data_IF_591322417798
#
_entry.id   IF_591322417798
#
_cell.length_a   1.000
_cell.length_b   1.000
_cell.length_c   1.000
_cell.angle_alpha   90.00
_cell.angle_beta   90.00
_cell.angle_gamma   90.00
#
_symmetry.space_group_name_H-M   'P 1'
#
loop_
_entity.id
_entity.type
_entity.pdbx_description
1 polymer ?
#
# COMPACT_ATOMS: atom_id res chain seq x y z
N UNK A 1 -9.28 -3.31 4.22
CA UNK A 1 -9.25 -1.85 4.87
C UNK A 1 -9.34 -1.79 6.29
N UNK A 2 -9.02 -0.64 6.41
CA UNK A 2 -9.03 -0.45 7.92
C UNK A 2 -9.86 0.76 8.35
N UNK A 3 -10.15 1.37 7.50
CA UNK A 3 -11.50 2.79 7.23
C UNK A 3 -12.51 1.66 7.06
N UNK A 4 -13.49 1.98 7.82
CA UNK A 4 -14.82 1.69 8.09
C UNK A 4 -15.82 2.67 6.74
N UNK A 5 -15.45 3.99 6.97
CA UNK A 5 -16.05 5.00 5.79
C UNK A 5 -15.95 4.36 4.62
N UNK A 6 -14.37 4.27 4.10
CA UNK A 6 -13.98 3.87 3.01
C UNK A 6 -14.33 2.62 2.48
N UNK A 7 -15.09 1.17 3.61
CA UNK A 7 -15.51 -0.04 2.95
C UNK A 7 -16.67 0.19 2.81
N UNK A 8 -17.59 1.29 3.64
CA UNK A 8 -18.90 1.64 3.28
C UNK A 8 -19.44 2.25 1.79
N UNK A 9 -18.39 3.25 1.72
CA UNK A 9 -18.65 3.21 0.26
C UNK A 9 -18.46 2.51 -0.78
N UNK A 10 -17.14 1.51 -0.52
CA UNK A 10 -16.84 0.21 -1.75
C UNK A 10 -18.29 -0.58 -1.70
N UNK A 11 -19.15 -1.28 -0.48
CA UNK A 11 -20.30 -1.69 -0.27
C UNK A 11 -21.42 -0.92 -1.23
N UNK A 12 -21.38 0.34 -1.16
CA UNK A 12 -22.61 1.17 -2.17
C UNK A 12 -22.13 0.99 -3.65
N UNK A 13 -20.92 1.40 -3.70
CA UNK A 13 -20.47 1.13 -5.47
C UNK A 13 -20.87 -0.24 -5.85
N UNK A 14 -20.86 -1.62 -4.70
CA UNK A 14 -20.38 -2.90 -5.57
C UNK A 14 -21.88 -3.59 -5.33
N UNK A 15 -22.89 -2.86 -4.78
CA UNK A 15 -24.09 -3.24 -4.74
C UNK A 15 -25.20 -4.16 -5.53
N UNK A 16 -25.07 -4.08 -6.59
CA UNK A 16 -25.39 -4.52 -7.73
C UNK A 16 -24.02 -5.63 -8.64
N UNK A 17 -23.23 -6.03 -7.80
CA UNK A 17 -22.16 -7.18 -8.27
C UNK A 17 -23.31 -8.49 -7.64
N UNK A 18 -22.39 -8.94 -8.57
CA UNK A 18 -23.01 -10.31 -8.24
C UNK A 18 -21.79 -11.36 -8.79
N UNK A 19 -21.07 -12.51 -8.11
CA UNK A 19 -21.12 -12.41 -6.53
C UNK A 19 -20.38 -11.00 -5.93
N UNK A 20 -21.42 -10.84 -4.96
CA UNK A 20 -21.45 -9.69 -3.66
C UNK A 20 -19.53 -9.62 -3.32
N UNK A 21 -19.12 -8.28 -3.00
CA UNK A 21 -17.77 -8.38 -2.72
C UNK A 21 -17.92 -9.31 -1.05
N UNK A 22 -17.18 -9.46 -0.54
CA UNK A 22 -16.73 -9.61 0.76
C UNK A 22 -16.47 -8.94 1.19
N UNK A 23 -16.62 -7.96 2.33
CA UNK A 23 -15.45 -6.87 2.86
C UNK A 23 -15.32 -6.95 4.49
N UNK A 24 -13.97 -6.94 5.05
CA UNK A 24 -13.67 -6.74 6.38
C UNK A 24 -12.81 -5.52 6.84
N UNK A 25 -13.34 -4.63 7.83
CA UNK A 25 -12.58 -3.68 8.58
C UNK A 25 -11.50 -4.41 9.58
N UNK A 26 -9.93 -4.75 8.81
CA UNK A 26 -8.88 -4.87 9.44
C UNK A 26 -7.50 -4.53 9.44
N UNK A 27 -6.60 -4.81 10.15
CA UNK A 27 -5.52 -4.77 9.78
C UNK A 27 -4.38 -6.13 9.42
N UNK A 28 -3.41 -5.12 8.50
CA UNK A 28 -3.29 -6.57 7.56
C UNK A 28 -2.63 -7.28 8.13
N UNK A 29 -1.80 -6.96 9.60
CA UNK A 29 -0.81 -7.81 10.32
C UNK A 29 -1.87 -8.57 11.25
N UNK A 30 -3.21 -9.02 10.93
CA UNK A 30 -4.25 -9.25 12.23
C UNK A 30 -5.19 -10.25 11.02
N UNK A 31 -4.82 -10.34 9.38
CA UNK A 31 -5.45 -10.57 8.46
C UNK A 31 -6.47 -11.84 8.74
N UNK A 32 -7.63 -12.16 8.87
CA UNK A 32 -7.93 -13.55 9.16
C UNK A 32 -9.22 -13.17 8.11
N UNK A 33 -9.09 -14.61 6.97
CA UNK A 33 -10.04 -14.20 6.12
C UNK A 33 -10.70 -15.85 6.13
N UNK A 34 -12.17 -16.02 5.82
CA UNK A 34 -12.96 -17.20 6.09
C UNK A 34 -12.91 -18.44 5.48
N UNK A 35 -11.95 -18.37 4.30
CA UNK A 35 -11.37 -19.40 3.58
C UNK A 35 -10.01 -18.66 2.76
N UNK A 36 -9.30 -19.66 2.24
CA UNK A 36 -7.60 -19.27 1.55
C UNK A 36 -8.57 -18.41 0.15
N UNK A 37 -7.53 -18.03 -0.29
CA UNK A 37 -7.20 -17.14 -1.82
C UNK A 37 -6.33 -18.03 -2.41
N UNK A 38 -6.60 -17.76 -3.88
CA UNK A 38 -5.65 -18.02 -5.01
C UNK A 38 -4.72 -16.61 -4.89
N UNK A 39 -5.28 -15.83 -4.95
CA UNK A 39 -4.70 -14.37 -5.23
C UNK A 39 -4.61 -13.45 -3.91
N UNK A 40 -3.60 -12.64 -3.68
CA UNK A 40 -4.02 -11.23 -3.22
C UNK A 40 -3.45 -10.70 -3.42
N UNK A 41 -3.78 -9.13 -3.82
CA UNK A 41 -2.64 -7.90 -4.11
C UNK A 41 -3.48 -6.90 -3.16
N UNK A 42 -2.27 -6.49 -3.26
CA UNK A 42 -1.87 -5.34 -2.01
C UNK A 42 -1.34 -3.89 -2.62
N UNK A 43 -2.68 -3.11 -3.44
CA UNK A 43 -2.08 -2.33 -4.23
C UNK A 43 -2.28 -0.73 -3.76
N UNK A 44 -1.33 0.18 -4.64
CA UNK A 44 -1.03 1.34 -3.97
C UNK A 44 -0.56 1.85 -2.50
N UNK A 45 0.71 1.35 -2.50
CA UNK A 45 1.86 1.57 -1.48
C UNK A 45 1.00 1.08 -0.66
N UNK A 46 0.00 0.19 -0.05
CA UNK A 46 -0.65 0.45 0.98
C UNK A 46 0.94 -0.75 2.34
N UNK A 47 1.01 -1.44 1.61
CA UNK A 47 2.56 -1.57 2.65
C UNK A 47 3.65 -0.52 3.23
N UNK A 48 3.46 0.53 2.70
CA UNK A 48 4.38 1.53 3.03
C UNK A 48 3.79 1.41 4.24
N UNK A 49 2.00 2.32 4.44
CA UNK A 49 1.91 2.33 5.48
C UNK A 49 1.92 1.69 7.27
N UNK A 50 2.40 0.24 6.89
CA UNK A 50 2.49 -0.45 7.93
C UNK A 50 4.43 0.20 8.58
N UNK A 51 4.16 1.28 9.36
CA UNK A 51 5.60 2.39 9.20
C UNK A 51 6.86 1.18 10.63
N UNK A 52 6.12 0.36 10.66
CA UNK A 52 7.04 -0.71 12.01
C UNK A 52 6.85 -1.98 11.06
N UNK A 53 8.38 -2.24 11.24
CA UNK A 53 8.89 -2.86 10.58
C UNK A 53 8.47 -4.87 10.44
N UNK A 54 8.28 -4.57 11.88
CA UNK A 54 7.86 -5.77 12.80
C UNK A 54 6.67 -6.24 12.53
N UNK A 55 5.85 -5.06 12.14
CA UNK A 55 4.37 -5.65 11.73
C UNK A 55 4.16 -5.68 10.37
N UNK A 56 4.92 -5.22 9.57
CA UNK A 56 4.86 -5.68 8.14
C UNK A 56 5.04 -6.53 7.78
N UNK A 57 6.69 -7.25 8.19
CA UNK A 57 6.67 -8.73 8.69
C UNK A 57 5.63 -9.57 8.34
N UNK A 58 4.62 -9.60 9.93
CA UNK A 58 3.59 -10.48 10.07
C UNK A 58 2.65 -10.05 9.16
N UNK A 59 2.37 -8.67 8.72
CA UNK A 59 1.26 -8.90 7.53
C UNK A 59 1.30 -9.52 6.50
N UNK A 60 2.85 -9.64 5.82
CA UNK A 60 3.12 -10.64 5.03
C UNK A 60 2.97 -12.22 5.29
N UNK A 61 3.77 -12.56 6.65
CA UNK A 61 3.44 -13.83 7.22
C UNK A 61 2.01 -14.04 7.16
N UNK A 62 1.03 -13.04 7.64
CA UNK A 62 -0.97 -13.56 7.51
C UNK A 62 -1.22 -13.51 6.22
N UNK A 63 -0.59 -12.69 5.08
CA UNK A 63 -1.01 -13.04 3.56
C UNK A 63 -1.00 -14.30 3.13
N UNK A 64 0.67 -14.91 3.68
CA UNK A 64 1.10 -15.92 3.59
C UNK A 64 0.03 -17.64 3.99
N UNK A 65 -0.31 -17.17 5.30
CA UNK A 65 -1.59 -18.10 5.63
C UNK A 65 -2.48 -18.23 4.62
N UNK A 66 -2.93 -17.28 4.34
CA UNK A 66 -4.44 -16.81 3.85
C UNK A 66 -4.20 -17.48 2.51
N UNK A 67 -3.22 -17.39 1.52
CA UNK A 67 -3.20 -18.01 0.40
C UNK A 67 -3.00 -19.66 0.43
N UNK A 68 -3.87 -19.99 -0.53
CA UNK A 68 -3.67 -21.72 -1.18
C UNK A 68 -2.43 -21.99 -1.56
N UNK A 69 -1.70 -23.23 -1.56
CA UNK A 69 -0.80 -23.76 -1.77
C UNK A 69 -0.71 -23.29 -3.30
N UNK A 70 0.68 -22.46 -4.00
CA UNK A 70 0.62 -22.43 -5.30
C UNK A 70 0.05 -21.02 -5.18
N UNK A 71 -0.92 -20.73 -4.90
CA UNK A 71 -1.52 -18.80 -4.68
C UNK A 71 -0.44 -17.62 -4.94
N UNK A 72 -0.94 -16.75 -5.54
CA UNK A 72 -0.13 -15.32 -5.50
C UNK A 72 -0.30 -14.29 -5.01
N UNK A 73 1.09 -13.27 -4.60
CA UNK A 73 0.94 -12.61 -3.64
C UNK A 73 1.56 -11.68 -4.69
N UNK A 74 1.19 -10.27 -5.45
CA UNK A 74 1.32 -8.94 -5.74
C UNK A 74 1.27 -7.79 -4.79
N UNK A 75 1.80 -6.93 -4.72
CA UNK A 75 2.40 -5.63 -3.99
C UNK A 75 2.80 -4.68 -4.70
N UNK A 76 3.04 -3.57 -4.43
CA UNK A 76 3.66 -2.27 -4.90
C UNK A 76 4.25 -1.53 -4.05
N UNK A 77 5.10 -0.45 -4.01
CA UNK A 77 5.68 -0.09 -2.87
C UNK A 77 6.33 1.45 -3.51
N UNK A 78 6.14 2.73 -2.94
CA UNK A 78 7.02 3.13 -3.29
C UNK A 78 8.83 3.49 -2.71
N UNK A 79 9.89 3.30 -4.02
CA UNK A 79 10.81 3.18 -3.94
C UNK A 79 11.58 4.42 -2.47
N UNK A 80 12.81 3.84 -1.49
CA UNK A 80 13.27 4.97 -0.48
C UNK A 80 13.70 6.04 -1.17
N UNK A 81 14.47 5.75 -2.42
CA UNK A 81 14.59 6.85 -3.69
C UNK A 81 13.71 8.00 -3.75
N UNK A 82 12.53 7.38 -3.80
CA UNK A 82 11.03 8.47 -4.00
C UNK A 82 10.98 9.43 -2.54
N UNK A 83 10.55 8.87 -1.65
CA UNK A 83 10.30 8.76 -0.29
C UNK A 83 11.03 9.54 -0.02
N UNK A 84 13.00 9.73 -0.21
CA UNK A 84 13.41 10.33 0.49
C UNK A 84 13.73 12.30 -0.22
N UNK A 85 12.86 11.51 -1.89
CA UNK A 85 13.03 13.09 -2.62
C UNK A 85 12.08 13.89 -2.47
N UNK A 86 10.94 13.34 -1.47
CA UNK A 86 9.90 14.32 -0.88
C UNK A 86 10.37 15.14 0.49
N UNK A 87 11.45 15.33 0.87
CA UNK A 87 12.12 15.54 1.90
C UNK A 87 12.12 17.02 2.05
N UNK A 88 11.52 18.07 2.02
CA UNK A 88 11.29 19.57 1.87
C UNK A 88 10.05 20.21 0.38
N UNK A 89 9.96 19.20 -0.09
CA UNK A 89 8.53 19.17 -1.20
C UNK A 89 7.55 19.86 -0.88
N UNK A 90 6.74 20.38 -1.49
CA UNK A 90 5.46 21.02 -1.84
C UNK A 90 4.70 20.53 -2.92
N UNK A 91 3.99 20.22 -2.98
CA UNK A 91 2.99 19.91 -3.71
C UNK A 91 1.38 20.60 -4.03
N UNK A 92 1.29 20.92 -5.38
CA UNK A 92 -0.33 21.72 -5.07
C UNK A 92 -1.09 20.89 -5.74
N UNK A 93 -1.91 20.69 -6.12
CA UNK A 93 -3.40 19.95 -7.33
C UNK A 93 -4.37 20.99 -6.81
N UNK A 94 -5.33 21.21 -8.10
CA UNK A 94 -5.82 22.29 -8.21
C UNK A 94 -6.90 22.09 -9.21
N UNK A 95 -8.21 21.85 -8.95
CA UNK A 95 -9.13 22.26 -9.92
C UNK A 95 -10.57 23.27 -9.59
N UNK A 96 -11.44 23.42 -10.25
CA UNK A 96 -12.70 24.23 -10.09
C UNK A 96 -13.77 24.20 -8.45
N UNK A 97 -13.44 22.75 -7.88
CA UNK A 97 -14.24 22.64 -6.54
C UNK A 97 -12.99 22.66 -5.45
N UNK A 98 -11.71 21.67 -5.96
CA UNK A 98 -10.85 21.22 -5.05
C UNK A 98 -9.61 22.01 -4.79
N UNK A 99 -8.30 22.87 -3.72
CA UNK A 99 -7.44 22.87 -4.09
C UNK A 99 -6.51 21.72 -3.13
N UNK A 100 -5.70 20.91 -3.24
CA UNK A 100 -4.86 20.55 -2.68
C UNK A 100 -3.53 20.77 -2.08
N UNK A 101 -2.67 21.11 -0.88
CA UNK A 101 -1.07 21.26 -0.95
C UNK A 101 -0.78 20.04 -0.17
N UNK A 102 0.31 19.35 -0.18
CA UNK A 102 0.94 18.30 0.37
C UNK A 102 2.13 18.91 0.87
N UNK A 103 2.50 18.56 1.83
CA UNK A 103 4.02 19.03 2.08
C UNK A 103 4.63 17.41 2.80
N UNK A 104 5.92 17.56 2.08
CA UNK A 104 6.58 16.38 2.52
C UNK A 104 8.27 16.56 3.48
N UNK A 105 7.64 15.57 4.20
CA UNK A 105 9.28 15.25 5.49
C UNK A 105 9.73 14.17 5.67
N UNK A 106 10.87 14.06 5.50
CA UNK A 106 11.55 12.40 5.62
C UNK A 106 12.69 12.72 6.46
N UNK A 107 11.96 11.68 7.39
CA UNK A 107 13.35 11.62 8.89
C UNK A 107 13.93 10.27 8.48
N UNK A 108 15.83 10.63 8.55
CA UNK A 108 16.61 9.59 7.91
C UNK A 108 16.64 9.01 9.17
N UNK A 109 16.30 8.52 10.26
CA UNK A 109 16.60 8.48 11.78
C UNK A 109 15.24 6.90 11.90
N UNK A 110 14.59 7.17 11.41
CA UNK A 110 13.51 6.49 11.34
C UNK A 110 12.84 5.50 10.09
N UNK A 111 13.36 6.45 9.29
CA UNK A 111 13.11 5.94 7.51
C UNK A 111 11.74 6.13 7.64
N UNK A 112 11.10 7.37 7.77
CA UNK A 112 9.53 7.39 7.64
C UNK A 112 9.49 8.82 7.00
N UNK A 113 8.73 8.87 5.62
CA UNK A 113 8.52 10.19 5.43
C UNK A 113 7.12 10.38 5.61
N UNK A 114 6.58 11.58 6.01
CA UNK A 114 5.47 12.12 6.94
C UNK A 114 4.64 12.65 5.12
N UNK A 115 3.84 12.66 5.12
CA UNK A 115 2.88 14.05 4.29
C UNK A 115 1.68 14.74 4.97
N UNK A 116 2.23 15.87 5.16
CA UNK A 116 0.77 16.82 5.26
C UNK A 116 -0.10 17.10 4.33
N UNK A 117 -1.37 16.47 3.97
CA UNK A 117 -1.90 16.96 2.97
C UNK A 117 -3.29 18.56 3.42
N UNK A 118 -3.05 19.26 3.12
CA UNK A 118 -4.04 20.65 3.53
C UNK A 118 -5.56 20.55 1.89
N UNK A 119 -6.73 19.70 1.71
CA UNK A 119 -7.89 19.64 0.92
C UNK A 119 -8.56 20.59 1.27
N UNK A 120 -8.43 21.64 0.27
CA UNK A 120 -9.95 22.68 0.00
C UNK A 120 -10.63 22.22 -0.63
N UNK A 121 -12.25 22.53 -0.29
CA UNK A 121 -13.27 22.20 -0.97
C UNK A 121 -14.19 23.25 -0.68
N UNK A 122 -14.59 23.53 -2.18
CA UNK A 122 -15.71 24.60 -2.57
C UNK A 122 -16.71 23.99 -2.14
N UNK A 123 -17.77 25.21 -0.94
CA UNK A 123 -18.61 25.18 -0.41
C UNK A 123 -19.72 26.03 -1.07
N UNK A 124 -20.21 26.49 -2.35
CA UNK A 124 -20.69 27.43 -2.67
C UNK A 124 -19.50 28.96 -2.85
N UNK A 125 -19.54 29.79 -2.50
CA UNK A 125 -18.65 30.60 -2.52
C UNK A 125 -17.47 30.66 -1.19
N UNK A 126 -17.82 29.68 -0.39
CA UNK A 126 -17.03 29.21 0.81
C UNK A 126 -16.06 28.04 0.92
N UNK A 127 -14.81 28.05 1.29
CA UNK A 127 -14.44 26.84 1.07
C UNK A 127 -14.08 26.00 2.43
N UNK A 128 -14.35 25.06 2.66
CA UNK A 128 -13.99 24.55 3.99
C UNK A 128 -12.71 23.64 3.40
N UNK A 129 -11.65 23.67 5.25
CA UNK A 129 -10.36 23.26 4.89
C UNK A 129 -10.93 21.47 5.93
N UNK A 130 -9.59 20.86 5.52
CA UNK A 130 -9.57 19.40 6.30
C UNK A 130 -8.12 19.19 6.08
N UNK A 131 -7.56 18.37 7.76
CA UNK A 131 -6.00 17.93 7.22
C UNK A 131 -5.97 16.43 7.37
N UNK A 132 -5.28 16.02 6.81
CA UNK A 132 -4.73 14.63 6.54
C UNK A 132 -3.34 14.42 6.69
N UNK A 133 -2.75 13.57 7.30
CA UNK A 133 -1.43 13.20 7.41
C UNK A 133 -1.30 11.40 7.43
N UNK A 134 -0.15 11.45 6.27
CA UNK A 134 -0.07 9.99 5.85
C UNK A 134 1.73 10.11 6.67
N UNK A 135 1.99 8.53 6.62
CA UNK A 135 3.48 8.05 7.03
C UNK A 135 3.55 6.47 6.53
N UNK A 136 4.56 6.84 5.37
CA UNK A 136 5.03 5.54 4.77
C UNK A 136 6.42 5.28 5.60
N UNK A 137 6.65 4.61 5.62
CA UNK A 137 8.14 3.58 5.46
C UNK A 137 8.95 3.26 3.78
N UNK A 138 9.70 3.28 4.45
CA UNK A 138 10.83 3.39 3.44
C UNK A 138 11.38 1.90 3.17
N UNK A 139 10.72 1.38 2.91
CA UNK A 139 10.71 -0.01 2.87
C UNK A 139 11.68 -0.93 1.62
N UNK A 140 13.08 -0.83 1.29
CA UNK A 140 13.56 -1.60 0.12
C UNK A 140 13.48 -2.84 -0.01
N UNK A 141 13.73 -2.89 -1.44
CA UNK A 141 12.98 -4.04 -2.18
C UNK A 141 13.85 -5.46 -1.92
N UNK A 142 15.33 -5.26 -1.21
CA UNK A 142 15.48 -6.48 -0.23
C UNK A 142 14.90 -6.77 0.88
N UNK A 143 14.93 -5.76 1.78
CA UNK A 143 13.49 -5.87 2.85
C UNK A 143 12.33 -6.92 2.50
N UNK A 144 12.21 -6.18 1.50
CA UNK A 144 10.29 -7.00 1.48
C UNK A 144 10.78 -8.23 0.85
N UNK A 145 11.76 -8.58 -0.03
CA UNK A 145 12.15 -9.69 -0.20
C UNK A 145 12.74 -10.81 0.78
N UNK A 146 13.43 -10.36 1.59
CA UNK A 146 13.85 -11.28 2.37
C UNK A 146 12.19 -11.41 3.75
N UNK A 147 11.62 -10.68 3.82
CA UNK A 147 10.17 -11.00 4.72
C UNK A 147 9.83 -12.01 4.13
N UNK A 148 9.25 -11.74 2.70
CA UNK A 148 8.68 -12.97 1.91
C UNK A 148 9.55 -14.12 1.76
N UNK A 149 10.71 -14.07 1.58
CA UNK A 149 11.41 -15.42 1.93
C UNK A 149 11.32 -16.24 3.34
N UNK A 150 11.33 -15.22 4.36
CA UNK A 150 11.22 -15.84 5.85
C UNK A 150 9.83 -16.59 6.01
N UNK A 151 8.42 -15.84 5.16
CA UNK A 151 7.66 -16.03 5.46
C UNK A 151 7.20 -17.74 4.75
N UNK A 152 7.92 -18.04 3.58
CA UNK A 152 8.30 -19.42 2.70
C UNK A 152 7.47 -18.88 1.59
N UNK A 153 7.51 -17.79 0.83
CA UNK A 153 7.53 -17.28 -0.49
C UNK A 153 8.25 -18.25 -1.10
N UNK A 154 8.08 -18.47 -2.49
CA UNK A 154 9.18 -18.76 -3.52
C UNK A 154 9.14 -18.27 -5.20
N UNK A 155 9.51 -17.95 -6.01
CA UNK A 155 9.83 -17.38 -6.98
C UNK A 155 9.34 -16.01 -6.85
N UNK A 156 10.23 -15.35 -6.28
CA UNK A 156 9.73 -13.36 -5.86
C UNK A 156 10.30 -13.20 -7.21
N UNK A 157 9.52 -12.11 -7.58
CA UNK A 157 10.06 -11.49 -8.78
C UNK A 157 9.96 -9.72 -8.72
N UNK A 158 10.89 -8.97 -8.76
CA UNK A 158 10.53 -7.43 -8.44
C UNK A 158 11.01 -6.88 -10.23
N UNK A 159 9.51 -6.19 -10.09
CA UNK A 159 9.72 -5.31 -11.63
C UNK A 159 9.42 -3.75 -11.25
N UNK A 160 9.89 -3.40 -12.18
CA UNK A 160 9.63 -1.67 -12.48
C UNK A 160 8.15 -1.09 -12.24
N UNK A 161 7.92 -0.20 -12.69
CA UNK A 161 6.73 0.65 -12.75
C UNK A 161 6.07 0.42 -13.99
N UNK A 162 4.88 -0.43 -13.77
CA UNK A 162 3.80 -0.56 -14.92
C UNK A 162 4.77 -1.11 -16.34
N UNK A 163 5.85 -1.88 -15.80
CA UNK A 163 6.62 -3.04 -16.66
C UNK A 163 6.79 -4.35 -16.24
N UNK A 164 6.77 -5.43 -17.32
CA UNK A 164 7.15 -6.74 -16.57
C UNK A 164 8.49 -7.05 -17.30
N UNK A 165 9.54 -6.41 -16.35
CA UNK A 165 10.93 -6.37 -16.45
C UNK A 165 11.71 -5.73 -15.09
N UNK A 166 12.81 -6.07 -14.55
CA UNK A 166 13.38 -5.63 -13.24
C UNK A 166 13.36 -4.14 -13.25
N UNK A 167 13.61 -3.54 -12.49
CA UNK A 167 13.66 -2.01 -12.05
C UNK A 167 14.84 -1.39 -12.34
N UNK A 168 14.58 -0.39 -12.98
CA UNK A 168 15.85 0.46 -13.43
C UNK A 168 16.42 1.45 -12.62
N UNK A 169 17.69 2.14 -12.18
CA UNK A 169 17.82 2.87 -11.67
C UNK A 169 16.67 4.31 -11.36
N UNK A 170 16.72 5.08 -10.96
CA UNK A 170 15.85 6.08 -10.15
C UNK A 170 14.81 5.79 -10.84
N UNK A 171 14.04 4.35 -10.40
CA UNK A 171 12.09 3.44 -10.37
C UNK A 171 11.44 4.67 -9.16
N UNK A 172 10.31 5.50 -9.01
CA UNK A 172 9.54 5.19 -8.06
C UNK A 172 9.28 4.39 -7.27
N UNK A 173 8.41 3.47 -7.94
CA UNK A 173 7.88 2.89 -7.42
C UNK A 173 8.07 1.27 -8.13
N UNK A 174 7.64 0.19 -7.56
CA UNK A 174 8.37 -1.28 -7.87
C UNK A 174 6.94 -1.94 -7.35
N UNK A 175 6.68 -3.08 -7.98
CA UNK A 175 5.92 -4.56 -7.85
C UNK A 175 6.77 -5.49 -7.68
N UNK A 176 6.32 -6.11 -6.65
CA UNK A 176 6.73 -7.57 -5.87
C UNK A 176 5.42 -8.77 -6.29
N UNK A 177 5.92 -9.49 -7.43
CA UNK A 177 5.37 -10.78 -7.04
C UNK A 177 5.93 -11.80 -6.40
N UNK A 178 5.44 -13.15 -5.54
CA UNK A 178 5.92 -13.86 -5.04
C UNK A 178 4.49 -14.86 -4.79
N UNK A 179 5.39 -16.25 -4.91
CA UNK A 179 4.24 -17.48 -5.14
C UNK A 179 4.58 -18.24 -3.12
N UNK A 180 2.98 -18.71 -2.86
CA UNK A 180 3.26 -19.62 -2.06
C UNK A 180 3.74 -21.07 -2.41
N UNK A 181 4.57 -21.64 -1.97
CA UNK A 181 4.74 -23.03 -2.22
C UNK A 181 3.95 -24.05 -2.65
N UNK A 182 4.24 -24.73 -3.26
CA UNK A 182 3.10 -25.85 -3.03
C UNK A 182 3.31 -27.23 -2.39
N UNK A 183 2.44 -27.09 -1.24
CA UNK A 183 3.56 -28.88 -0.50
C UNK A 183 3.62 -29.85 -1.20
N UNK A 184 4.10 -30.95 -1.50
CA UNK A 184 4.41 -32.01 -2.24
C UNK A 184 3.80 -32.94 -1.28
#
# INVERSE_FOLDING_TARGET
>A
DMSEEMLTVAQQKTMDLMPRPFFSCQRLERLALPRAVDLAVCALDSLDYITEPKSCREAIRQVYRALNPGGIFIFDVNTPEKLRAMDGQVFLDEDDDVYCVWRGEFDRQTNICSYGMDLFQRQGKLWSRSFEEHREYAYSAETLVDYLKQAGFTKIAVYGDCRMAPPEAGEQRIYIKARKGIIK
#
